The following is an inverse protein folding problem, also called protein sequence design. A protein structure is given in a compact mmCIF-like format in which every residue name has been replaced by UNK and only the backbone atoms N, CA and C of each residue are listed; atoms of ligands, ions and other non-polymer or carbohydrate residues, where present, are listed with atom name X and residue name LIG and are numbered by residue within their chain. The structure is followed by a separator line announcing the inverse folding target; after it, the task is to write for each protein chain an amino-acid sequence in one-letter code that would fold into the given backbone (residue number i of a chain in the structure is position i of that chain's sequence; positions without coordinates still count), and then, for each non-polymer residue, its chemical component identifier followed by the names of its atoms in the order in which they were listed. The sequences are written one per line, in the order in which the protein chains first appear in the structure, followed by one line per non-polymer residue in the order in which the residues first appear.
data_IF_126487370864
#
_entry.id   IF_126487370864
#
_cell.length_a   1.000
_cell.length_b   1.000
_cell.length_c   1.000
_cell.angle_alpha   90.00
_cell.angle_beta   90.00
_cell.angle_gamma   90.00
#
_symmetry.space_group_name_H-M   'P 1'
#
loop_
_entity.id
_entity.type
_entity.pdbx_description
1 polymer ?
#
# COMPACT_ATOMS: atom_id res chain seq x y z
N UNK A 1 10.97 -16.56 -3.86
CA UNK A 1 11.15 -15.19 -3.34
C UNK A 1 11.66 -14.91 -2.00
N UNK A 2 12.27 -13.88 -1.61
CA UNK A 2 13.09 -13.96 -0.45
C UNK A 2 11.98 -14.25 0.36
N UNK A 3 12.25 -15.27 1.06
CA UNK A 3 11.76 -15.46 2.66
C UNK A 3 12.87 -15.26 3.45
N UNK A 4 13.00 -14.09 3.03
CA UNK A 4 13.69 -12.65 3.94
C UNK A 4 13.35 -11.29 3.84
N UNK A 5 12.87 -10.92 5.34
CA UNK A 5 12.80 -9.64 5.00
C UNK A 5 13.93 -8.67 4.28
N UNK A 6 13.76 -8.07 3.30
CA UNK A 6 14.80 -7.26 2.59
C UNK A 6 14.77 -6.01 3.10
N UNK A 7 15.61 -5.00 3.49
CA UNK A 7 15.78 -3.32 3.66
C UNK A 7 16.53 -2.85 2.67
N UNK A 8 16.09 -1.97 1.91
CA UNK A 8 16.75 -0.90 0.94
C UNK A 8 16.70 0.15 1.71
N UNK A 9 17.76 0.37 2.42
CA UNK A 9 18.28 1.77 2.60
C UNK A 9 18.05 2.87 2.00
N UNK A 10 17.48 4.10 2.56
CA UNK A 10 16.94 5.26 2.10
C UNK A 10 18.23 6.22 1.69
N UNK A 11 18.06 6.95 0.32
CA UNK A 11 18.76 8.04 0.36
C UNK A 11 19.63 8.63 1.09
N UNK A 12 21.09 8.58 0.88
CA UNK A 12 22.12 9.21 2.07
C UNK A 12 21.45 10.87 2.70
N UNK A 13 21.41 11.31 1.60
CA UNK A 13 21.34 12.73 0.99
C UNK A 13 20.12 13.36 1.56
N UNK A 14 18.33 12.43 1.53
CA UNK A 14 17.53 12.74 2.52
C UNK A 14 17.63 11.92 3.86
N UNK A 15 18.50 11.41 3.79
CA UNK A 15 18.37 10.84 5.77
C UNK A 15 19.33 11.59 6.01
N UNK A 16 20.24 12.65 5.96
CA UNK A 16 20.75 13.39 6.83
C UNK A 16 19.80 14.75 7.25
N UNK A 17 18.73 14.96 6.61
CA UNK A 17 18.02 15.64 7.50
C UNK A 17 16.68 15.07 7.83
N UNK A 18 16.85 13.74 8.36
CA UNK A 18 15.42 13.04 9.16
C UNK A 18 15.10 14.35 10.30
N UNK A 19 15.83 14.85 10.88
CA UNK A 19 15.19 15.63 12.60
C UNK A 19 14.81 17.17 12.08
N UNK A 20 14.86 17.06 10.59
CA UNK A 20 14.72 18.33 10.13
C UNK A 20 13.33 18.12 9.86
N UNK A 21 12.80 17.05 8.84
CA UNK A 21 11.42 16.73 8.41
C UNK A 21 10.64 16.31 9.27
N UNK A 22 9.31 16.75 9.13
CA UNK A 22 7.97 16.34 9.67
C UNK A 22 7.16 16.03 8.68
N UNK A 23 6.21 15.10 9.24
CA UNK A 23 4.70 14.74 7.80
C UNK A 23 3.99 16.03 7.40
N UNK A 24 4.15 15.86 6.74
CA UNK A 24 3.19 16.77 5.87
C UNK A 24 1.97 16.28 5.56
N UNK A 25 0.54 16.62 6.53
CA UNK A 25 -0.79 16.20 6.12
C UNK A 25 -0.57 16.49 4.74
N UNK A 26 -1.54 15.02 4.06
CA UNK A 26 -1.25 15.03 2.79
C UNK A 26 -3.20 14.65 2.59
N UNK A 27 -3.50 15.21 1.29
CA UNK A 27 -5.06 14.62 1.58
C UNK A 27 -5.58 13.37 1.28
N UNK A 28 -4.48 12.34 1.26
CA UNK A 28 -4.82 10.61 1.13
C UNK A 28 -5.24 11.21 2.97
N UNK A 29 -4.18 11.54 3.99
CA UNK A 29 -4.10 11.81 5.25
C UNK A 29 -5.66 12.22 5.79
N UNK A 30 -6.11 13.29 5.28
CA UNK A 30 -7.71 13.48 5.69
C UNK A 30 -8.72 12.31 5.71
N UNK A 31 -8.47 11.57 4.68
CA UNK A 31 -9.48 10.73 3.92
C UNK A 31 -8.98 9.39 4.39
N UNK A 32 -7.93 8.91 5.14
CA UNK A 32 -7.36 8.06 5.59
C UNK A 32 -8.05 6.80 5.37
N UNK A 33 -9.27 6.46 6.08
CA UNK A 33 -9.97 5.43 6.45
C UNK A 33 -10.99 5.45 4.90
N UNK A 34 -10.96 5.93 4.08
CA UNK A 34 -11.85 5.71 2.83
C UNK A 34 -10.76 5.50 1.84
N UNK A 35 -9.74 5.77 1.89
CA UNK A 35 -8.81 5.40 1.04
C UNK A 35 -8.50 4.25 1.25
N UNK A 36 -8.16 3.69 2.48
CA UNK A 36 -7.69 2.30 2.70
C UNK A 36 -9.15 1.63 2.44
N UNK A 37 -10.40 1.66 2.80
CA UNK A 37 -11.67 1.04 2.41
C UNK A 37 -11.47 0.85 0.87
N UNK A 38 -11.04 1.80 -0.60
CA UNK A 38 -11.15 1.89 -1.69
C UNK A 38 -9.58 0.59 -1.80
N UNK A 39 -8.73 0.95 -1.34
CA UNK A 39 -7.82 -0.42 -1.58
C UNK A 39 -8.22 -1.49 -1.08
N UNK A 40 -9.03 -1.82 -0.14
CA UNK A 40 -9.55 -2.92 0.18
C UNK A 40 -10.71 -3.48 -0.85
N UNK A 41 -11.18 -2.72 -1.49
CA UNK A 41 -12.66 -3.22 -2.33
C UNK A 41 -11.82 -3.66 -3.73
N UNK A 42 -10.43 -2.42 -4.18
CA UNK A 42 -9.92 -3.10 -4.97
C UNK A 42 -9.27 -4.23 -4.94
N UNK A 43 -8.79 -4.76 -4.45
CA UNK A 43 -7.97 -6.00 -3.74
C UNK A 43 -8.75 -7.09 -3.77
N UNK A 44 -9.53 -6.85 -3.29
CA UNK A 44 -10.95 -8.19 -3.07
C UNK A 44 -11.94 -8.47 -4.16
N UNK A 45 -12.59 -7.14 -4.62
CA UNK A 45 -14.28 -7.12 -5.34
C UNK A 45 -13.88 -7.18 -6.64
N UNK A 46 -12.35 -5.61 -6.91
CA UNK A 46 -12.45 -5.39 -8.27
C UNK A 46 -11.40 -5.67 -8.96
N UNK A 47 -10.43 -7.25 -8.59
CA UNK A 47 -9.45 -7.57 -9.12
C UNK A 47 -8.07 -6.97 -9.16
N UNK A 48 -7.67 -6.58 -8.81
CA UNK A 48 -6.50 -5.55 -8.29
C UNK A 48 -5.46 -7.08 -7.53
N UNK A 49 -4.61 -7.17 -8.21
CA UNK A 49 -3.88 -7.93 -7.35
C UNK A 49 -2.59 -7.35 -6.59
N UNK A 50 -2.37 -6.01 -7.16
CA UNK A 50 -1.20 -5.28 -6.26
C UNK A 50 -1.91 -3.92 -6.52
N UNK A 51 -1.84 -3.26 -5.62
CA UNK A 51 -2.65 -2.02 -5.13
C UNK A 51 -1.43 -0.89 -4.39
N UNK A 52 -0.59 -0.29 -4.66
CA UNK A 52 0.64 0.72 -3.60
C UNK A 52 -0.08 2.15 -3.90
N UNK A 53 -0.52 2.27 -2.46
CA UNK A 53 -0.97 4.00 -2.16
C UNK A 53 0.75 4.64 -1.51
N UNK A 54 0.92 5.56 -2.43
CA UNK A 54 1.94 6.94 -2.25
C UNK A 54 1.09 7.36 -1.28
N UNK A 55 0.78 7.97 -0.03
CA UNK A 55 0.12 8.36 1.20
C UNK A 55 0.71 9.92 0.86
N UNK A 56 2.16 10.09 0.76
CA UNK A 56 2.73 11.90 0.60
C UNK A 56 2.03 12.19 -0.24
N UNK A 57 1.84 11.46 -1.49
CA UNK A 57 1.69 11.97 -3.27
C UNK A 57 -0.15 12.22 -3.55
N UNK A 58 -1.08 11.94 -2.54
CA UNK A 58 -2.33 10.86 -2.70
C UNK A 58 -2.67 10.28 -4.10
N UNK A 59 -1.98 9.30 -4.61
CA UNK A 59 -1.67 8.58 -5.66
C UNK A 59 -1.76 7.41 -4.85
N UNK A 60 -2.79 6.46 -5.95
CA UNK A 60 -2.55 4.45 -5.81
C UNK A 60 -1.99 4.42 -7.60
N UNK A 61 -1.25 3.12 -7.52
CA UNK A 61 -1.35 2.95 -8.40
C UNK A 61 -1.30 1.52 -8.26
N UNK A 62 -2.05 0.54 -8.90
CA UNK A 62 -2.94 -0.43 -9.13
C UNK A 62 -2.41 -1.43 -10.44
N UNK A 63 -2.29 -2.84 -9.99
CA UNK A 63 -2.23 -3.76 -11.16
C UNK A 63 -3.87 -4.36 -10.64
N UNK A 64 -4.11 -5.17 -11.95
CA UNK A 64 -5.53 -5.72 -12.25
C UNK A 64 -5.21 -7.40 -12.97
N UNK A 65 -6.11 -8.37 -12.65
CA UNK A 65 -5.70 -9.46 -13.51
C UNK A 65 -6.28 -9.49 -15.05
N UNK A 66 -7.10 -8.64 -15.66
CA UNK A 66 -7.52 -8.48 -16.85
C UNK A 66 -6.17 -7.86 -17.69
N UNK A 67 -5.30 -7.49 -17.26
CA UNK A 67 -4.24 -6.52 -17.75
C UNK A 67 -3.04 -6.51 -16.58
N UNK A 68 -2.26 -7.25 -16.26
CA UNK A 68 -1.22 -7.57 -15.37
C UNK A 68 -0.20 -6.57 -15.62
N UNK A 69 0.22 -6.19 -16.77
CA UNK A 69 0.82 -5.86 -17.31
C UNK A 69 0.91 -4.43 -17.57
N UNK A 70 0.23 -4.03 -17.02
CA UNK A 70 -0.57 -2.33 -17.49
C UNK A 70 -0.77 -1.83 -16.35
N UNK A 71 0.07 -0.76 -15.57
CA UNK A 71 -0.15 -0.65 -14.11
C UNK A 71 -1.47 0.73 -14.74
N UNK A 72 -2.44 0.70 -13.71
CA UNK A 72 -3.34 1.71 -14.04
C UNK A 72 -3.14 3.03 -12.77
N UNK A 73 -2.38 4.30 -12.35
CA UNK A 73 -2.69 5.22 -12.02
C UNK A 73 -3.48 5.96 -11.11
N UNK A 74 -4.27 6.40 -10.48
CA UNK A 74 -5.38 6.72 -9.82
C UNK A 74 -4.53 8.14 -8.55
N UNK A 75 -4.63 9.35 -9.37
CA UNK A 75 -4.81 10.13 -8.54
C UNK A 75 -5.92 10.62 -7.96
N UNK A 76 -5.90 11.72 -6.60
CA UNK A 76 -6.38 11.57 -5.61
C UNK A 76 -7.95 12.35 -6.35
N UNK A 77 -8.41 12.79 -6.93
CA UNK A 77 -9.97 13.36 -7.41
C UNK A 77 -10.66 12.19 -8.09
N UNK A 78 -9.51 11.35 -8.66
CA UNK A 78 -10.33 10.06 -8.99
C UNK A 78 -10.29 9.17 -8.23
N UNK A 79 -9.16 8.63 -7.35
CA UNK A 79 -9.41 7.48 -6.45
C UNK A 79 -11.18 7.88 -5.46
N UNK A 80 -10.62 9.05 -5.01
CA UNK A 80 -11.86 9.73 -4.05
C UNK A 80 -13.23 10.24 -4.91
N UNK A 81 -13.37 9.97 -6.02
CA UNK A 81 -14.80 10.45 -6.71
C UNK A 81 -15.79 9.63 -6.16
N UNK A 82 -16.80 9.80 -6.25
CA UNK A 82 -18.18 9.27 -5.94
C UNK A 82 -18.02 8.20 -6.80
N UNK A 83 -18.34 6.53 -6.96
CA UNK A 83 -18.90 5.92 -7.85
C UNK A 83 -17.45 5.46 -8.76
N UNK A 84 -15.78 6.02 -8.36
CA UNK A 84 -14.93 5.57 -8.41
C UNK A 84 -14.92 4.01 -8.72
N UNK A 85 -15.49 3.30 -7.37
CA UNK A 85 -15.30 1.85 -7.35
C UNK A 85 -16.20 0.72 -8.43
N UNK A 86 -17.63 1.98 -8.56
CA UNK A 86 -18.67 1.50 -9.45
C UNK A 86 -18.37 1.35 -10.89
N UNK A 87 -17.12 1.81 -11.15
CA UNK A 87 -16.73 2.30 -12.73
C UNK A 87 -15.32 1.13 -12.71
N UNK A 88 -15.32 0.16 -12.44
CA UNK A 88 -14.41 -0.60 -11.83
C UNK A 88 -15.26 -2.12 -12.31
N UNK A 89 -15.22 -2.85 -13.18
CA UNK A 89 -15.62 -4.13 -13.31
C UNK A 89 -15.34 -4.93 -12.08
N UNK A 90 -16.28 -6.08 -11.44
CA UNK A 90 -16.02 -6.82 -10.72
C UNK A 90 -15.26 -7.94 -11.05
N UNK A 91 -14.28 -8.28 -10.26
CA UNK A 91 -13.38 -9.31 -11.67
C UNK A 91 -12.70 -10.30 -10.00
N UNK A 92 -13.13 -11.58 -10.24
CA UNK A 92 -12.33 -11.91 -9.00
C UNK A 92 -11.28 -12.83 -9.63
N UNK A 93 -10.08 -13.12 -9.05
CA UNK A 93 -8.87 -14.23 -9.12
C UNK A 93 -8.75 -14.86 -10.60
N UNK A 94 -8.52 -14.64 -11.57
CA UNK A 94 -8.07 -15.45 -12.84
C UNK A 94 -6.63 -16.47 -12.81
N UNK A 95 -6.43 -17.71 -12.74
CA UNK A 95 -5.81 -18.56 -12.73
C UNK A 95 -4.41 -19.28 -12.01
N UNK A 96 -3.46 -18.04 -11.44
CA UNK A 96 -2.98 -18.18 -10.17
C UNK A 96 -3.82 -17.84 -8.56
N UNK A 97 -3.51 -18.63 -7.55
CA UNK A 97 -4.29 -18.65 -6.37
C UNK A 97 -3.30 -17.35 -5.73
N UNK A 98 -3.94 -16.84 -4.63
CA UNK A 98 -3.45 -15.74 -3.94
C UNK A 98 -2.59 -15.83 -2.75
N UNK A 99 -1.82 -15.54 -2.49
CA UNK A 99 -0.78 -16.23 -1.26
C UNK A 99 -1.23 -15.28 -0.31
N UNK A 100 -1.66 -14.24 -0.47
CA UNK A 100 -2.67 -13.08 0.48
C UNK A 100 -4.22 -13.32 0.72
N UNK A 101 -4.75 -13.98 2.02
CA UNK A 101 -6.20 -14.43 1.83
C UNK A 101 -7.14 -13.07 2.28
N UNK A 102 -8.12 -12.72 1.84
CA UNK A 102 -8.94 -11.94 2.42
C UNK A 102 -9.19 -11.13 3.61
N UNK A 103 -8.96 -12.40 4.24
CA UNK A 103 -9.06 -11.75 5.85
C UNK A 103 -7.77 -11.15 6.33
N UNK A 104 -6.32 -11.56 5.78
CA UNK A 104 -5.58 -10.61 5.92
C UNK A 104 -5.44 -9.23 5.22
N UNK A 105 -6.41 -8.74 4.61
CA UNK A 105 -5.95 -7.55 4.01
C UNK A 105 -6.77 -6.51 4.83
N UNK A 106 -7.64 -6.35 5.35
CA UNK A 106 -8.06 -5.44 6.57
C UNK A 106 -6.60 -5.61 7.77
N UNK A 107 -6.16 -6.23 8.56
CA UNK A 107 -5.04 -6.41 9.08
C UNK A 107 -4.07 -5.87 8.49
N UNK A 108 -3.55 -5.99 7.76
CA UNK A 108 -2.90 -5.42 6.95
C UNK A 108 -2.83 -3.79 6.69
N UNK A 109 -4.29 -3.51 6.36
CA UNK A 109 -4.37 -1.93 6.31
C UNK A 109 -4.49 -0.67 7.05
N UNK A 110 -4.61 -1.24 8.31
CA UNK A 110 -4.88 -0.98 9.66
C UNK A 110 -3.69 -0.65 9.94
N UNK A 111 -2.31 -2.03 10.25
CA UNK A 111 -0.97 -1.44 9.87
C UNK A 111 -0.57 -0.64 9.02
N UNK A 112 -1.05 -0.62 7.91
CA UNK A 112 -0.65 0.89 7.25
C UNK A 112 -0.89 1.97 8.05
N UNK A 113 -2.51 2.29 8.55
CA UNK A 113 -3.11 3.48 8.99
C UNK A 113 -2.03 3.51 9.98
N UNK A 114 -1.69 2.92 11.27
CA UNK A 114 -0.73 3.18 12.47
C UNK A 114 0.50 3.72 11.55
N UNK A 115 0.71 2.82 10.71
CA UNK A 115 3.05 3.47 10.68
C UNK A 115 2.75 4.58 9.52
N UNK A 116 1.18 5.18 9.19
CA UNK A 116 1.30 6.49 8.30
C UNK A 116 0.96 7.33 9.63
N UNK A 117 0.23 7.55 10.57
CA UNK A 117 -0.40 8.54 11.53
C UNK A 117 0.33 8.40 13.18
N UNK A 118 1.11 7.46 13.44
CA UNK A 118 1.97 7.33 14.42
C UNK A 118 2.79 8.45 15.20
N UNK A 119 3.84 8.83 14.58
CA UNK A 119 4.73 9.57 13.86
C UNK A 119 4.92 10.90 12.90
N UNK A 120 5.47 11.54 13.22
CA UNK A 120 5.97 12.73 12.49
C UNK A 120 7.06 12.80 11.46
N UNK A 121 8.15 12.22 12.04
CA UNK A 121 9.49 12.24 11.75
C UNK A 121 9.24 10.57 10.99
N UNK A 122 9.28 9.55 11.67
CA UNK A 122 9.42 8.09 10.83
C UNK A 122 7.99 7.73 10.46
N UNK A 123 7.58 7.81 9.12
CA UNK A 123 6.38 7.55 8.83
C UNK A 123 5.85 6.86 7.70
N UNK A 124 4.85 6.09 7.36
CA UNK A 124 4.85 5.64 6.36
C UNK A 124 4.56 6.88 5.13
N UNK A 125 5.46 6.70 3.78
CA UNK A 125 5.31 7.27 3.06
C UNK A 125 4.93 6.26 2.04
N UNK A 126 5.01 5.65 1.77
CA UNK A 126 4.09 4.46 0.33
C UNK A 126 3.87 2.87 0.90
N UNK A 127 3.23 2.37 0.67
CA UNK A 127 2.54 1.10 0.88
C UNK A 127 2.04 -0.22 -0.07
N UNK A 128 2.37 -1.14 -0.21
CA UNK A 128 1.93 -1.66 -1.01
C UNK A 128 1.08 -3.50 -0.63
N UNK A 129 0.27 -3.77 -1.17
CA UNK A 129 -0.23 -5.32 -0.89
C UNK A 129 0.29 -6.10 -2.23
N UNK A 130 1.08 -7.26 -2.84
CA UNK A 130 0.74 -8.13 -3.45
C UNK A 130 0.39 -9.21 -3.07
N UNK A 131 -1.51 -9.76 -3.72
CA UNK A 131 -1.96 -11.03 -3.54
C UNK A 131 -1.28 -12.24 -3.84
N UNK A 132 -0.61 -11.93 -5.27
CA UNK A 132 0.07 -13.09 -5.90
C UNK A 132 1.32 -13.83 -5.15
N UNK A 133 1.98 -12.70 -4.87
CA UNK A 133 3.73 -12.96 -4.44
C UNK A 133 3.76 -12.92 -3.37
N UNK A 134 2.92 -12.21 -2.12
CA UNK A 134 2.49 -12.61 -0.54
C UNK A 134 3.12 -11.31 -0.06
N UNK A 135 4.13 -10.02 -0.94
CA UNK A 135 4.83 -9.22 -0.59
C UNK A 135 4.03 -7.93 -0.33
N UNK A 136 4.55 -7.73 1.18
CA UNK A 136 3.72 -6.30 1.74
C UNK A 136 5.41 -5.26 1.65
N UNK A 137 5.04 -4.42 0.78
CA UNK A 137 5.90 -3.52 0.28
C UNK A 137 5.96 -2.26 1.47
N UNK A 138 6.65 -1.59 1.83
CA UNK A 138 6.55 -0.10 3.07
C UNK A 138 7.94 0.95 2.32
N UNK A 139 7.86 1.89 2.26
CA UNK A 139 8.80 3.04 2.43
C UNK A 139 8.51 3.72 3.32
N UNK A 140 9.34 4.04 4.01
CA UNK A 140 9.04 4.84 5.63
C UNK A 140 9.91 6.56 4.98
N UNK A 141 9.72 7.63 5.83
CA UNK A 141 10.39 9.17 5.23
C UNK A 141 12.05 8.69 5.17
N UNK A 142 12.41 8.21 6.39
CA UNK A 142 14.04 8.00 6.42
C UNK A 142 14.63 6.50 6.31
N UNK A 143 13.77 5.55 6.57
CA UNK A 143 14.81 4.50 6.85
C UNK A 143 14.36 3.30 5.61
N UNK A 144 13.84 3.90 4.42
CA UNK A 144 14.07 3.39 3.19
C UNK A 144 12.91 2.65 2.92
N UNK A 145 13.12 1.23 1.90
CA UNK A 145 11.91 0.65 1.52
C UNK A 145 12.29 -0.89 2.13
N UNK A 146 11.28 -1.20 2.42
CA UNK A 146 10.96 -2.89 3.11
C UNK A 146 10.02 -3.34 2.71
N UNK A 147 10.80 -4.74 2.55
CA UNK A 147 10.08 -5.93 1.17
C UNK A 147 9.66 -7.33 2.03
N UNK A 148 8.83 -7.45 2.52
CA UNK A 148 8.49 -8.38 3.84
C UNK A 148 7.22 -9.16 3.12
N UNK A 149 7.23 -10.70 3.57
CA UNK A 149 6.20 -11.62 3.01
C UNK A 149 5.07 -11.55 4.01
N UNK A 150 3.92 -11.60 3.98
CA UNK A 150 2.72 -11.60 4.67
C UNK A 150 2.60 -11.95 5.99
N UNK A 151 3.11 -13.17 6.02
CA UNK A 151 3.55 -14.19 7.05
C UNK A 151 4.22 -13.30 8.55
N UNK A 152 5.22 -13.16 7.38
CA UNK A 152 6.57 -12.33 8.44
C UNK A 152 6.20 -11.41 9.02
N UNK A 153 5.31 -10.22 8.16
CA UNK A 153 4.73 -9.01 8.62
C UNK A 153 4.12 -9.36 9.85
N UNK A 154 3.04 -10.34 9.82
CA UNK A 154 2.44 -10.10 11.08
C UNK A 154 3.26 -11.12 12.41
N UNK A 155 4.09 -11.76 12.14
CA UNK A 155 5.41 -12.32 13.18
C UNK A 155 5.35 -10.95 13.55
N UNK A 156 5.85 -10.15 13.18
CA UNK A 156 6.84 -8.88 13.97
C UNK A 156 5.67 -7.58 14.15
N UNK A 157 4.65 -7.93 14.21
CA UNK A 157 3.32 -7.07 15.09
C UNK A 157 3.02 -7.73 16.31
N UNK A 158 3.60 -9.03 16.68
CA UNK A 158 3.74 -9.57 17.98
C UNK A 158 4.64 -9.42 18.72
#
# INVERSE_FOLDING_TARGET
MPERWLQVKGDPSVRAFLFEQQRVQSLFDENIDHVLHIMHELLVCKGAFHVKAHFSSSQLTCWFYDNPYSYRVYVREQATAAGFLDSLPNLSYEGRQPRIGVDRIVPVLDEFRRLRLTDEQIYLRNASINRINGMIGMTFSCDGSHYIDCEDFFRRLD
#
